data_IF_909701194341
#
_entry.id   IF_909701194341
#
_cell.length_a   1.000
_cell.length_b   1.000
_cell.length_c   1.000
_cell.angle_alpha   90.00
_cell.angle_beta   90.00
_cell.angle_gamma   90.00
#
_symmetry.space_group_name_H-M   'P 1'
#
loop_
_entity.id
_entity.type
_entity.pdbx_description
1 polymer ?
#
# COMPACT_ATOMS: atom_id res chain seq x y z
N UNK A 1 -24.44 63.17 55.26
CA UNK A 1 -23.35 62.27 55.49
C UNK A 1 -23.96 61.48 54.65
N UNK A 2 -22.85 61.35 53.65
CA UNK A 2 -23.16 60.22 52.32
C UNK A 2 -21.73 60.71 51.56
N UNK A 3 -20.72 59.60 52.07
CA UNK A 3 -19.84 59.68 51.51
C UNK A 3 -19.60 57.63 51.67
N UNK A 4 -18.89 57.28 50.53
CA UNK A 4 -18.06 55.75 50.93
C UNK A 4 -19.32 54.53 50.57
N UNK A 5 -19.83 53.45 50.19
CA UNK A 5 -18.41 52.83 48.97
C UNK A 5 -19.54 52.20 47.98
N UNK A 6 -18.57 53.37 46.28
CA UNK A 6 -17.16 52.58 45.64
C UNK A 6 -17.89 50.81 45.37
N UNK A 7 -18.09 51.16 44.08
CA UNK A 7 -18.65 49.58 43.31
C UNK A 7 -17.10 48.88 43.03
N UNK A 8 -16.55 48.26 44.00
CA UNK A 8 -15.90 47.33 43.32
C UNK A 8 -15.82 45.61 44.16
N UNK A 9 -16.51 45.12 43.47
CA UNK A 9 -16.50 43.45 43.52
C UNK A 9 -16.52 42.78 41.84
N UNK A 10 -16.00 43.31 40.72
CA UNK A 10 -15.80 42.87 39.62
C UNK A 10 -14.93 42.43 39.07
N UNK A 11 -14.01 41.75 39.23
CA UNK A 11 -12.23 42.18 38.84
C UNK A 11 -12.22 40.60 38.62
N UNK A 12 -12.83 40.07 36.89
CA UNK A 12 -11.72 39.27 36.62
C UNK A 12 -10.61 39.80 35.63
N UNK A 13 -9.28 39.83 36.36
CA UNK A 13 -8.29 40.72 35.22
C UNK A 13 -7.33 40.92 35.83
N UNK A 14 -6.74 39.29 35.70
CA UNK A 14 -5.54 38.69 36.06
C UNK A 14 -5.36 37.52 35.27
N UNK A 15 -5.95 37.21 34.59
CA UNK A 15 -5.16 36.62 33.08
C UNK A 15 -4.72 37.64 32.24
N UNK A 16 -3.58 37.42 33.13
CA UNK A 16 -2.23 38.91 32.13
C UNK A 16 -2.15 37.74 30.91
N UNK A 17 -2.12 39.12 29.73
CA UNK A 17 -1.61 39.30 27.87
C UNK A 17 -0.61 38.51 28.29
N UNK A 18 -0.64 36.77 28.66
CA UNK A 18 0.42 35.67 27.96
C UNK A 18 0.03 35.86 25.93
N UNK A 19 1.42 35.87 25.81
CA UNK A 19 1.67 35.92 24.25
C UNK A 19 0.71 34.75 24.10
N UNK A 20 -0.01 34.42 22.92
CA UNK A 20 -1.04 33.27 22.29
C UNK A 20 -0.28 32.20 22.37
N UNK A 21 1.17 32.72 21.81
CA UNK A 21 1.47 31.07 21.52
C UNK A 21 2.01 29.88 22.88
N UNK A 22 1.57 30.83 23.82
CA UNK A 22 2.20 30.23 25.24
C UNK A 22 0.55 29.56 25.84
N UNK A 23 -0.22 29.10 24.77
CA UNK A 23 -1.50 28.52 25.17
C UNK A 23 -1.48 26.87 24.45
N UNK A 24 -1.33 25.86 25.35
CA UNK A 24 -1.11 24.41 25.31
C UNK A 24 -2.64 24.15 24.62
N UNK A 25 -3.36 24.94 24.51
CA UNK A 25 -5.04 24.19 24.31
C UNK A 25 -4.83 24.79 22.56
N UNK A 26 -4.29 26.20 22.18
CA UNK A 26 -4.15 26.13 21.00
C UNK A 26 -3.39 25.61 20.43
N UNK A 27 -1.99 25.10 20.93
CA UNK A 27 -1.42 23.48 19.74
C UNK A 27 -2.07 22.37 19.43
N UNK A 28 -2.96 22.27 20.43
CA UNK A 28 -3.70 21.01 20.39
C UNK A 28 -4.88 21.33 18.87
N UNK A 29 -5.29 22.92 19.04
CA UNK A 29 -6.57 22.59 17.94
C UNK A 29 -5.94 22.76 16.47
N UNK A 30 -4.47 23.17 16.46
CA UNK A 30 -3.45 23.67 15.70
C UNK A 30 -2.61 21.92 14.99
N UNK A 31 -2.71 21.22 16.27
CA UNK A 31 -1.71 19.91 15.77
C UNK A 31 -2.79 19.16 15.40
N UNK A 32 -4.02 19.09 15.20
CA UNK A 32 -4.93 17.98 13.72
C UNK A 32 -4.92 18.94 12.50
N UNK A 33 -4.52 19.53 12.48
CA UNK A 33 -4.39 20.11 10.66
C UNK A 33 -3.12 20.04 10.20
N UNK A 34 -2.39 20.31 11.26
CA UNK A 34 -0.39 20.03 11.16
C UNK A 34 -0.23 19.26 10.87
N UNK A 35 -0.91 18.00 11.64
CA UNK A 35 -0.47 17.02 11.63
C UNK A 35 -0.60 16.11 10.08
N UNK A 36 -2.05 16.20 9.50
CA UNK A 36 -2.78 15.87 8.22
C UNK A 36 -1.97 16.15 7.34
N UNK A 37 -1.57 18.18 7.05
CA UNK A 37 -0.07 18.55 6.32
C UNK A 37 0.87 17.38 6.02
N UNK A 38 1.38 17.20 7.08
CA UNK A 38 2.71 16.26 7.25
C UNK A 38 2.59 14.83 6.72
N UNK A 39 1.33 14.28 6.95
CA UNK A 39 0.79 13.18 6.67
C UNK A 39 0.73 13.30 5.26
N UNK A 40 0.20 14.53 4.90
CA UNK A 40 -0.12 13.93 3.13
C UNK A 40 1.36 14.54 2.73
N UNK A 41 2.11 14.95 3.46
CA UNK A 41 3.43 15.20 2.45
C UNK A 41 4.63 13.93 2.29
N UNK A 42 4.16 13.03 3.32
CA UNK A 42 4.84 11.79 3.70
C UNK A 42 4.59 10.89 2.82
N UNK A 43 3.09 10.86 2.46
CA UNK A 43 2.08 9.89 1.60
C UNK A 43 3.02 10.29 0.13
N UNK A 44 2.49 11.55 -0.55
CA UNK A 44 3.29 12.44 -1.57
C UNK A 44 4.43 12.12 -1.32
N UNK A 45 5.48 11.98 -0.24
CA UNK A 45 6.92 11.81 -0.76
C UNK A 45 7.60 10.37 -1.19
N UNK A 46 6.68 9.18 -0.50
CA UNK A 46 6.24 7.69 -1.12
C UNK A 46 5.80 7.46 -2.14
N UNK A 47 4.74 7.85 -2.50
CA UNK A 47 4.39 7.91 -3.90
C UNK A 47 5.45 8.39 -5.02
N UNK A 48 6.28 9.76 -4.44
CA UNK A 48 7.33 9.67 -5.20
C UNK A 48 8.60 9.25 -5.65
N UNK A 49 8.61 8.09 -4.73
CA UNK A 49 9.96 8.16 -4.36
C UNK A 49 9.62 6.39 -4.66
N UNK A 50 8.58 5.88 -4.90
CA UNK A 50 8.39 4.49 -5.04
C UNK A 50 7.53 4.43 -6.20
N UNK A 51 8.29 4.26 -7.68
CA UNK A 51 7.43 3.12 -8.48
C UNK A 51 6.84 2.21 -8.07
N UNK A 52 5.78 1.88 -8.35
CA UNK A 52 4.96 0.57 -7.84
C UNK A 52 5.32 -0.03 -9.20
N UNK A 53 6.26 -1.13 -9.03
CA UNK A 53 6.49 -1.64 -10.47
C UNK A 53 5.20 -2.78 -9.98
N UNK A 54 4.29 -2.25 -10.88
CA UNK A 54 2.52 -2.86 -11.06
C UNK A 54 3.26 -3.67 -11.85
N UNK A 55 2.92 -4.76 -11.25
CA UNK A 55 3.32 -6.25 -12.44
C UNK A 55 4.44 -6.15 -13.31
N UNK A 56 5.50 -7.01 -13.57
CA UNK A 56 6.58 -7.43 -14.99
C UNK A 56 5.46 -7.14 -16.05
N UNK A 57 5.51 -6.70 -16.72
CA UNK A 57 4.99 -7.04 -18.53
C UNK A 57 4.95 -8.35 -18.54
N UNK A 58 5.88 -9.38 -18.43
CA UNK A 58 6.41 -10.56 -18.27
C UNK A 58 5.38 -11.48 -17.59
N UNK A 59 5.00 -10.91 -16.42
CA UNK A 59 3.70 -11.77 -15.70
C UNK A 59 2.42 -12.00 -16.37
N UNK A 60 1.93 -11.14 -17.31
CA UNK A 60 0.93 -11.04 -18.35
C UNK A 60 1.33 -11.69 -18.88
N UNK A 61 2.23 -11.80 -19.83
CA UNK A 61 2.85 -12.65 -20.79
C UNK A 61 3.14 -13.91 -20.37
N UNK A 62 3.55 -14.37 -19.28
CA UNK A 62 3.27 -15.83 -18.73
C UNK A 62 2.18 -16.40 -18.21
N UNK A 63 0.92 -15.54 -17.96
CA UNK A 63 0.05 -16.00 -17.78
C UNK A 63 -0.75 -16.31 -19.09
N UNK A 64 -0.92 -15.79 -19.79
CA UNK A 64 -1.10 -15.85 -21.64
C UNK A 64 -0.53 -17.44 -22.01
N UNK A 65 0.78 -17.63 -22.15
CA UNK A 65 1.50 -18.70 -22.34
C UNK A 65 1.47 -19.58 -21.16
N UNK A 66 0.90 -19.73 -20.58
CA UNK A 66 0.47 -20.72 -19.59
C UNK A 66 -1.08 -21.43 -20.27
N UNK A 67 -1.92 -20.61 -20.68
CA UNK A 67 -3.75 -20.61 -21.29
C UNK A 67 -3.32 -21.47 -22.49
N UNK A 68 -1.99 -21.05 -23.29
CA UNK A 68 -1.69 -21.53 -24.51
C UNK A 68 -1.53 -23.16 -24.48
N UNK A 69 -0.51 -23.28 -23.80
CA UNK A 69 0.04 -24.72 -23.31
C UNK A 69 -1.45 -25.56 -22.38
N UNK A 70 -2.07 -24.86 -21.88
CA UNK A 70 -3.25 -26.04 -21.35
C UNK A 70 -4.06 -25.71 -22.12
N UNK A 71 -4.57 -24.99 -23.33
CA UNK A 71 -5.40 -25.40 -24.48
C UNK A 71 -4.95 -26.67 -25.15
N UNK A 72 -3.64 -26.26 -25.43
CA UNK A 72 -2.79 -27.37 -26.29
C UNK A 72 -3.02 -28.57 -25.35
N UNK A 73 -2.73 -29.00 -23.89
CA UNK A 73 -2.99 -30.03 -23.85
C UNK A 73 -4.41 -30.75 -23.04
N UNK A 74 -5.50 -29.24 -23.22
CA UNK A 74 -6.83 -29.40 -23.12
C UNK A 74 -7.71 -30.32 -24.66
N UNK A 75 -6.74 -30.50 -25.51
CA UNK A 75 -6.98 -31.32 -27.12
C UNK A 75 -6.09 -32.54 -26.36
N UNK A 76 -5.73 -32.78 -26.07
CA UNK A 76 -4.93 -34.49 -25.53
C UNK A 76 -6.54 -35.16 -25.39
N UNK A 77 -7.14 -36.23 -25.41
CA UNK A 77 -7.48 -37.03 -25.07
C UNK A 77 -8.07 -37.53 -23.62
N UNK A 78 -8.49 -37.11 -23.04
CA UNK A 78 -8.71 -36.75 -21.33
C UNK A 78 -8.30 -38.59 -21.07
N UNK A 79 -8.62 -39.64 -21.79
CA UNK A 79 -8.25 -40.89 -21.48
C UNK A 79 -6.31 -40.88 -21.95
N UNK A 80 -6.28 -40.05 -22.66
CA UNK A 80 -4.13 -39.63 -22.72
C UNK A 80 -3.87 -39.07 -21.54
N UNK A 81 -4.37 -38.43 -21.21
CA UNK A 81 -3.78 -37.23 -19.88
C UNK A 81 -3.37 -38.01 -18.50
N UNK A 82 -4.39 -38.89 -18.37
CA UNK A 82 -4.55 -39.90 -17.26
C UNK A 82 -3.04 -40.58 -17.49
N UNK A 83 -2.94 -41.11 -18.38
CA UNK A 83 -2.36 -42.54 -18.85
C UNK A 83 -0.68 -42.24 -18.74
N UNK A 84 -0.68 -40.66 -18.94
CA UNK A 84 0.79 -39.86 -19.20
C UNK A 84 1.31 -39.41 -17.99
N UNK A 85 -0.03 -39.26 -16.82
CA UNK A 85 0.48 -38.84 -15.38
C UNK A 85 0.95 -39.96 -14.56
N UNK A 86 0.52 -41.63 -14.51
CA UNK A 86 1.15 -42.69 -14.43
C UNK A 86 2.50 -43.27 -14.55
N UNK A 87 3.09 -42.34 -15.76
CA UNK A 87 4.35 -43.06 -16.39
C UNK A 87 5.49 -42.18 -15.86
N UNK A 88 6.32 -43.14 -14.94
CA UNK A 88 7.30 -42.63 -14.36
C UNK A 88 8.41 -42.12 -15.57
N UNK A 89 9.27 -40.68 -14.95
CA UNK A 89 10.34 -40.03 -16.10
C UNK A 89 11.53 -40.65 -16.44
N UNK A 90 11.30 -41.97 -15.62
CA UNK A 90 12.32 -43.07 -16.04
C UNK A 90 12.19 -43.94 -17.62
N UNK A 91 10.89 -44.38 -17.78
CA UNK A 91 10.38 -45.10 -18.99
C UNK A 91 10.36 -44.51 -20.29
N UNK A 92 10.63 -43.01 -20.43
CA UNK A 92 11.02 -42.32 -21.18
C UNK A 92 12.61 -42.75 -22.27
N UNK A 93 11.96 -43.32 -23.20
CA UNK A 93 12.98 -43.65 -23.93
C UNK A 93 13.88 -42.54 -24.56
N UNK A 94 15.17 -42.40 -24.54
CA UNK A 94 16.20 -41.48 -24.25
C UNK A 94 16.02 -40.99 -26.06
N UNK A 95 15.47 -40.47 -26.62
CA UNK A 95 15.69 -40.40 -27.95
C UNK A 95 17.14 -39.84 -27.96
N UNK A 96 17.78 -40.94 -28.92
CA UNK A 96 19.05 -40.83 -29.80
C UNK A 96 18.92 -39.88 -30.63
N UNK A 97 19.56 -39.41 -30.57
CA UNK A 97 19.64 -37.55 -31.35
C UNK A 97 20.46 -37.96 -32.64
N UNK A 98 20.25 -38.91 -33.49
CA UNK A 98 20.58 -39.80 -34.82
C UNK A 98 20.91 -38.66 -35.71
N UNK A 99 22.77 -38.35 -35.33
CA UNK A 99 23.32 -37.81 -36.27
C UNK A 99 23.15 -38.05 -37.47
N UNK A 100 22.78 -37.28 -38.80
CA UNK A 100 22.81 -37.50 -40.56
C UNK A 100 24.14 -37.06 -40.50
N UNK A 101 24.35 -38.20 -41.80
CA UNK A 101 26.27 -38.19 -42.12
C UNK A 101 26.38 -36.60 -43.29
#
# INVERSE_FOLDING_TARGET
MNAATDSTMNAPAAEADKPWWRHPLLWMVIGGPAAVMIASFVTFWLAWHSPDALVSEDYYREGLEINKTLAVKKHLPALTGRDHAMTPAEDMSPVVRQAAP
#
